data_IF_729320237311
#
_entry.id   IF_729320237311
#
_cell.length_a   1.000
_cell.length_b   1.000
_cell.length_c   1.000
_cell.angle_alpha   90.00
_cell.angle_beta   90.00
_cell.angle_gamma   90.00
#
_symmetry.space_group_name_H-M   'P 1'
#
loop_
_entity.id
_entity.type
_entity.pdbx_description
1 polymer ?
#
# COMPACT_ATOMS: atom_id res chain seq x y z
N UNK A 1 -4.78 0.79 -4.26
CA UNK A 1 -3.72 1.30 -3.70
C UNK A 1 -3.24 2.39 -3.92
N UNK A 2 -4.14 3.73 -4.60
CA UNK A 2 -3.84 5.06 -4.90
C UNK A 2 -3.52 6.07 -4.12
N UNK A 3 -2.99 7.05 -4.75
CA UNK A 3 -3.19 8.57 -3.87
C UNK A 3 -4.48 8.67 -3.45
N UNK A 4 -5.29 8.66 -4.12
CA UNK A 4 -6.88 8.38 -3.30
C UNK A 4 -6.99 8.06 -2.00
N UNK A 5 -6.25 7.44 -2.36
CA UNK A 5 -6.79 6.37 -1.00
C UNK A 5 -5.99 7.00 0.50
N UNK A 6 -4.80 7.31 0.00
CA UNK A 6 -3.60 7.87 0.90
C UNK A 6 -4.57 9.50 1.72
N UNK A 7 -4.84 9.97 0.59
CA UNK A 7 -5.66 11.22 1.05
C UNK A 7 -6.74 11.02 2.09
N UNK A 8 -7.75 10.20 1.68
CA UNK A 8 -8.69 9.70 1.95
C UNK A 8 -8.40 9.19 3.99
N UNK A 9 -7.15 8.38 3.83
CA UNK A 9 -6.94 7.76 4.98
C UNK A 9 -6.13 9.48 5.79
N UNK A 10 -5.80 10.19 5.37
CA UNK A 10 -4.69 11.29 5.96
C UNK A 10 -5.79 12.28 6.17
N UNK A 11 -7.45 12.37 5.62
CA UNK A 11 -8.10 13.31 6.08
C UNK A 11 -9.14 12.51 7.52
N UNK A 12 -8.98 11.57 7.42
CA UNK A 12 -9.96 10.99 8.47
C UNK A 12 -9.34 10.24 9.44
N UNK A 13 -7.76 10.32 9.57
CA UNK A 13 -7.75 9.20 10.62
C UNK A 13 -5.66 10.02 11.24
N UNK A 14 -5.52 11.71 10.47
CA UNK A 14 -4.52 12.26 10.72
C UNK A 14 -3.59 11.78 11.92
N UNK A 15 -3.91 12.00 13.05
CA UNK A 15 -3.43 11.49 14.42
C UNK A 15 -3.10 10.29 14.98
N UNK A 16 -3.53 9.19 13.69
CA UNK A 16 -3.31 7.88 13.98
C UNK A 16 -1.74 7.57 13.21
N UNK A 17 -2.34 8.18 11.96
CA UNK A 17 -1.04 8.14 11.25
C UNK A 17 0.39 8.65 11.28
N UNK A 18 0.47 9.78 12.28
CA UNK A 18 1.66 10.59 12.99
C UNK A 18 2.74 10.23 12.81
N UNK A 19 2.73 9.16 13.43
CA UNK A 19 4.04 7.96 13.46
C UNK A 19 4.01 6.66 12.33
N UNK A 20 2.94 6.68 11.49
CA UNK A 20 3.41 5.47 10.66
C UNK A 20 3.75 5.66 9.37
N UNK A 21 4.74 4.90 8.77
CA UNK A 21 5.36 5.15 7.31
C UNK A 21 4.13 4.46 6.37
N UNK A 22 3.55 5.34 5.92
CA UNK A 22 2.62 5.02 4.59
C UNK A 22 3.21 4.91 3.06
N UNK A 23 3.19 3.68 2.53
CA UNK A 23 3.50 3.69 1.17
C UNK A 23 2.39 3.57 0.70
N UNK A 24 2.41 3.94 -0.70
CA UNK A 24 1.02 4.20 -2.02
C UNK A 24 1.90 2.89 -2.65
N UNK A 25 1.25 1.50 -3.09
CA UNK A 25 1.86 1.37 -4.48
C UNK A 25 1.38 1.03 -5.73
N UNK A 26 0.61 2.43 -6.05
CA UNK A 26 -0.66 2.84 -6.97
C UNK A 26 -0.37 1.44 -8.12
N UNK A 27 -0.91 0.79 -7.43
CA UNK A 27 -2.04 -0.31 -8.06
C UNK A 27 -3.27 0.12 -8.09
N UNK A 28 -3.78 -0.15 -9.53
CA UNK A 28 -5.26 0.24 -9.56
C UNK A 28 -6.05 -0.69 -9.36
N UNK A 29 -7.32 -0.94 -8.49
CA UNK A 29 -8.40 -1.49 -8.02
C UNK A 29 -9.12 -2.80 -9.06
N UNK A 30 -9.03 -2.92 -10.32
CA UNK A 30 -9.47 -3.34 -11.28
C UNK A 30 -9.15 -5.15 -11.21
N UNK A 31 -8.61 -5.75 -10.37
CA UNK A 31 -8.69 -7.13 -10.20
C UNK A 31 -9.86 -7.70 -8.93
N UNK A 32 -9.86 -9.06 -9.58
CA UNK A 32 -10.71 -9.97 -8.52
C UNK A 32 -9.62 -10.13 -7.28
N UNK A 33 -10.80 -10.66 -6.44
CA UNK A 33 -10.40 -11.19 -5.57
C UNK A 33 -9.42 -12.55 -5.70
N UNK A 34 -8.03 -12.42 -4.75
CA UNK A 34 -7.04 -12.98 -5.45
C UNK A 34 -6.50 -13.49 -6.69
N UNK A 35 -6.70 -12.35 -7.78
CA UNK A 35 -6.40 -12.76 -9.27
C UNK A 35 -5.08 -12.84 -8.84
N UNK A 36 -4.44 -13.65 -9.56
CA UNK A 36 -2.61 -14.20 -9.76
C UNK A 36 -1.78 -13.42 -10.03
N UNK A 37 -2.63 -12.08 -11.35
CA UNK A 37 -1.42 -11.07 -11.25
C UNK A 37 -1.23 -10.15 -10.68
N UNK A 38 -2.42 -9.69 -9.46
CA UNK A 38 -2.38 -8.52 -8.21
C UNK A 38 -1.79 -9.24 -7.48
N UNK A 39 -1.28 -10.75 -7.12
CA UNK A 39 -0.56 -11.17 -5.99
C UNK A 39 0.74 -11.31 -6.85
N UNK A 40 1.37 -11.85 -7.73
CA UNK A 40 2.88 -11.52 -8.76
C UNK A 40 3.12 -10.11 -8.28
N UNK A 41 2.53 -8.76 -8.47
CA UNK A 41 2.60 -7.67 -8.75
C UNK A 41 2.77 -7.16 -7.23
N UNK A 42 1.85 -7.60 -6.01
CA UNK A 42 2.29 -7.45 -4.84
C UNK A 42 3.59 -7.93 -4.10
N UNK A 43 3.68 -9.46 -4.49
CA UNK A 43 5.18 -9.86 -3.85
C UNK A 43 6.02 -9.23 -4.21
N UNK A 44 6.10 -8.69 -5.89
CA UNK A 44 7.77 -7.80 -6.49
C UNK A 44 7.10 -6.12 -5.95
N UNK A 45 6.25 -5.54 -5.74
CA UNK A 45 6.30 -4.26 -5.24
C UNK A 45 6.92 -4.74 -3.67
N UNK A 46 5.69 -4.72 -2.62
CA UNK A 46 6.39 -5.19 -1.40
C UNK A 46 7.91 -5.57 -0.75
N UNK A 47 8.52 -6.56 -1.74
CA UNK A 47 9.37 -7.19 -1.29
C UNK A 47 10.39 -5.61 -1.06
N UNK A 48 10.77 -4.97 -1.95
CA UNK A 48 11.51 -3.37 -1.57
C UNK A 48 11.36 -2.71 -0.66
N UNK A 49 10.05 -2.85 0.46
CA UNK A 49 9.69 -2.34 1.04
C UNK A 49 10.15 -3.12 2.51
N UNK A 50 10.13 -4.26 2.56
CA UNK A 50 10.59 -5.38 3.26
C UNK A 50 11.75 -5.06 4.00
N UNK A 51 12.41 -5.45 3.05
CA UNK A 51 14.05 -5.20 3.04
C UNK A 51 14.79 -4.36 3.45
N UNK A 52 13.53 -3.21 3.72
CA UNK A 52 14.09 -2.35 4.36
C UNK A 52 13.57 -1.48 5.68
N UNK A 53 12.89 -2.67 6.12
CA UNK A 53 12.42 -2.90 7.57
C UNK A 53 13.32 -3.73 8.24
N UNK A 54 14.89 -3.35 8.44
CA UNK A 54 15.84 -4.35 9.20
C UNK A 54 14.33 -4.17 10.98
N UNK A 55 14.31 -5.29 11.17
CA UNK A 55 13.02 -5.46 12.72
C UNK A 55 14.17 -5.89 13.19
#
# INVERSE_FOLDING_TARGET
MERKHEHRLRAEYARLLEHKRLYVLDIPDDYRFMDPELVDMLERAVTSYLCNLSI
#
